data_IF_438579585811
#
_entry.id   IF_438579585811
#
_cell.length_a   1.000
_cell.length_b   1.000
_cell.length_c   1.000
_cell.angle_alpha   90.00
_cell.angle_beta   90.00
_cell.angle_gamma   90.00
#
_symmetry.space_group_name_H-M   'P 1'
#
loop_
_entity.id
_entity.type
_entity.pdbx_description
1 polymer ?
#
# COMPACT_ATOMS: atom_id res chain seq x y z
N UNK A 1 -56.22 11.21 -14.24
CA UNK A 1 -54.97 11.30 -14.71
C UNK A 1 -53.60 10.74 -13.80
N UNK A 2 -52.57 10.26 -14.30
CA UNK A 2 -51.55 9.56 -13.69
C UNK A 2 -50.68 10.49 -12.82
N UNK A 3 -50.54 10.31 -11.54
CA UNK A 3 -49.59 10.56 -10.53
C UNK A 3 -48.00 10.33 -11.31
N UNK A 4 -47.45 11.04 -11.22
CA UNK A 4 -45.68 10.64 -11.77
C UNK A 4 -44.81 11.14 -10.49
N UNK A 5 -44.87 10.39 -9.95
CA UNK A 5 -44.35 10.21 -8.64
C UNK A 5 -42.93 9.89 -8.96
N UNK A 6 -41.77 10.74 -8.94
CA UNK A 6 -40.33 11.13 -9.26
C UNK A 6 -39.89 9.98 -7.83
N UNK A 7 -39.41 8.64 -8.27
CA UNK A 7 -38.78 7.19 -7.52
C UNK A 7 -37.90 8.37 -7.43
N UNK A 8 -37.29 9.30 -6.17
CA UNK A 8 -36.11 9.25 -5.37
C UNK A 8 -35.76 8.00 -4.51
N UNK A 9 -34.74 7.28 -5.89
CA UNK A 9 -34.12 6.18 -5.45
C UNK A 9 -33.36 7.05 -4.19
N UNK A 10 -33.28 6.35 -2.87
CA UNK A 10 -32.98 7.31 -1.75
C UNK A 10 -31.23 6.48 -2.20
N UNK A 11 -29.95 7.84 -1.94
CA UNK A 11 -28.67 7.63 -2.06
C UNK A 11 -27.95 6.46 -1.44
N UNK A 12 -28.14 5.34 -1.60
CA UNK A 12 -27.30 4.76 -0.74
C UNK A 12 -26.18 4.55 -0.91
N UNK A 13 -25.13 5.06 0.33
CA UNK A 13 -23.91 5.00 0.89
C UNK A 13 -23.45 3.83 0.11
N UNK A 14 -23.83 2.56 0.02
CA UNK A 14 -23.46 1.61 -0.50
C UNK A 14 -23.04 1.48 -2.21
N UNK A 15 -23.92 2.25 -2.49
CA UNK A 15 -23.72 2.01 -4.43
C UNK A 15 -22.79 2.56 -5.00
N UNK A 16 -21.43 3.04 -4.30
CA UNK A 16 -20.28 2.85 -4.60
C UNK A 16 -19.25 2.93 -2.98
N UNK A 17 -19.63 1.72 -3.01
CA UNK A 17 -17.94 1.66 -1.89
C UNK A 17 -17.42 0.59 -2.40
N UNK A 18 -16.31 0.93 -1.34
CA UNK A 18 -15.40 -0.19 -2.05
C UNK A 18 -15.55 -1.36 -2.33
N UNK A 19 -16.35 -1.71 -1.67
CA UNK A 19 -16.51 -3.62 -1.66
C UNK A 19 -17.62 -3.40 -2.86
N UNK A 20 -18.99 -3.23 -3.09
CA UNK A 20 -19.25 -2.95 -4.61
C UNK A 20 -18.11 -2.83 -6.18
N UNK A 21 -17.21 -1.91 -5.67
CA UNK A 21 -16.38 -2.14 -6.66
C UNK A 21 -15.39 -3.41 -6.74
N UNK A 22 -14.84 -3.55 -6.30
CA UNK A 22 -14.46 -4.77 -5.46
C UNK A 22 -15.24 -6.00 -6.00
N UNK A 23 -16.53 -5.95 -5.86
CA UNK A 23 -17.20 -7.32 -6.38
C UNK A 23 -17.35 -6.99 -7.64
N UNK A 24 -17.47 -5.90 -8.51
CA UNK A 24 -17.58 -5.53 -9.90
C UNK A 24 -16.40 -5.75 -10.49
N UNK A 25 -15.08 -5.17 -9.81
CA UNK A 25 -14.02 -5.73 -10.15
C UNK A 25 -13.06 -7.36 -10.74
N UNK A 26 -13.82 -7.98 -9.82
CA UNK A 26 -13.74 -9.37 -10.14
C UNK A 26 -14.51 -10.26 -11.03
N UNK A 27 -15.46 -9.83 -10.99
CA UNK A 27 -16.69 -9.92 -12.12
C UNK A 27 -16.36 -9.89 -13.31
N UNK A 28 -15.66 -8.86 -13.44
CA UNK A 28 -14.98 -7.98 -14.83
C UNK A 28 -13.77 -9.56 -15.23
N UNK A 29 -12.91 -9.72 -13.86
CA UNK A 29 -11.56 -10.55 -14.22
C UNK A 29 -11.49 -12.28 -14.16
N UNK A 30 -12.91 -12.65 -13.52
CA UNK A 30 -12.90 -13.74 -12.88
C UNK A 30 -13.69 -14.69 -14.10
N UNK A 31 -12.72 -14.40 -15.23
CA UNK A 31 -13.24 -15.40 -16.76
C UNK A 31 -11.78 -15.82 -16.69
N UNK A 32 -11.91 -17.38 -17.76
CA UNK A 32 -11.09 -17.87 -18.33
C UNK A 32 -10.00 -17.12 -18.86
N UNK A 33 -8.82 -17.05 -19.59
CA UNK A 33 -8.18 -16.95 -20.29
C UNK A 33 -7.34 -15.20 -19.71
N UNK A 34 -8.02 -14.53 -18.75
CA UNK A 34 -7.56 -13.53 -17.82
C UNK A 34 -6.17 -13.72 -17.61
N UNK A 35 -4.86 -13.34 -17.95
CA UNK A 35 -3.50 -13.36 -17.28
C UNK A 35 -3.44 -12.02 -16.50
N UNK A 36 -3.89 -10.58 -17.39
CA UNK A 36 -3.14 -9.78 -17.17
C UNK A 36 -4.32 -8.46 -17.31
N UNK A 37 -3.70 -7.62 -16.03
CA UNK A 37 -4.73 -6.41 -15.96
C UNK A 37 -4.16 -5.15 -15.84
N UNK A 38 -5.00 -4.28 -16.61
CA UNK A 38 -4.02 -2.67 -17.03
C UNK A 38 -5.18 -1.77 -15.82
N UNK A 39 -4.36 -1.07 -15.29
CA UNK A 39 -5.26 -0.16 -14.32
C UNK A 39 -5.63 0.84 -14.91
N UNK A 40 -5.36 1.13 -15.94
CA UNK A 40 -6.03 2.65 -16.53
C UNK A 40 -7.66 1.68 -17.60
N UNK A 41 -7.20 0.66 -17.73
CA UNK A 41 -8.50 -0.27 -18.37
C UNK A 41 -9.38 -0.55 -17.16
N UNK A 42 -8.87 -1.22 -16.05
CA UNK A 42 -10.07 -1.63 -15.50
C UNK A 42 -10.88 -0.54 -14.99
N UNK A 43 -10.13 1.19 -14.28
CA UNK A 43 -10.88 2.54 -14.41
C UNK A 43 -11.70 2.53 -15.38
N UNK A 44 -11.52 2.40 -16.24
CA UNK A 44 -12.49 3.29 -17.89
C UNK A 44 -13.40 1.85 -17.43
N UNK A 45 -13.39 0.51 -17.31
CA UNK A 45 -14.84 -0.54 -16.82
C UNK A 45 -15.36 -0.20 -15.84
N UNK A 46 -14.76 0.49 -14.99
CA UNK A 46 -15.79 0.76 -13.59
C UNK A 46 -15.74 1.79 -13.57
N UNK A 47 -15.49 3.07 -14.29
CA UNK A 47 -16.21 3.61 -14.36
C UNK A 47 -15.51 4.89 -12.85
N UNK A 48 -14.47 4.03 -12.59
CA UNK A 48 -14.42 4.83 -11.41
C UNK A 48 -12.62 5.38 -11.54
N UNK A 49 -12.57 6.61 -10.48
CA UNK A 49 -11.29 7.30 -10.33
C UNK A 49 -9.75 6.40 -10.24
N UNK A 50 -8.65 6.89 -11.03
CA UNK A 50 -7.59 5.95 -10.61
C UNK A 50 -7.22 5.50 -9.46
N UNK A 51 -7.65 6.61 -8.26
CA UNK A 51 -7.31 6.23 -7.26
C UNK A 51 -8.07 4.82 -6.10
N UNK A 52 -9.19 4.88 -6.66
CA UNK A 52 -10.06 3.35 -6.57
C UNK A 52 -9.68 2.42 -6.71
N UNK A 53 -8.89 2.01 -7.85
CA UNK A 53 -8.32 1.15 -8.57
C UNK A 53 -7.19 0.50 -7.49
N UNK A 54 -6.49 1.81 -6.67
CA UNK A 54 -5.25 0.93 -6.08
C UNK A 54 -5.68 0.68 -4.92
N UNK A 55 -6.92 0.88 -4.64
CA UNK A 55 -7.67 0.91 -3.17
C UNK A 55 -7.75 -1.14 -3.28
N UNK A 56 -8.45 -1.11 -4.56
CA UNK A 56 -8.79 -2.31 -4.94
C UNK A 56 -7.60 -3.32 -5.06
N UNK A 57 -6.71 -2.91 -5.68
CA UNK A 57 -5.61 -3.82 -6.17
C UNK A 57 -4.76 -3.97 -5.11
N UNK A 58 -4.74 -2.75 -4.26
CA UNK A 58 -3.85 -3.38 -2.87
C UNK A 58 -4.35 -4.04 -1.53
N UNK A 59 -5.56 -4.12 -1.59
CA UNK A 59 -6.54 -5.39 -1.10
C UNK A 59 -5.85 -6.80 -1.46
N UNK A 60 -6.66 -6.96 -2.75
CA UNK A 60 -6.24 -7.93 -3.65
C UNK A 60 -4.66 -8.93 -3.49
N UNK A 61 -3.99 -7.53 -3.94
CA UNK A 61 -2.33 -8.54 -4.08
C UNK A 61 -1.77 -8.87 -2.30
N UNK A 62 -2.76 -8.03 -1.44
CA UNK A 62 -2.21 -8.61 -0.16
C UNK A 62 -2.78 -9.98 0.06
N UNK A 63 -3.78 -10.40 -0.31
CA UNK A 63 -4.08 -11.51 -0.12
C UNK A 63 -4.04 -12.42 -1.18
N UNK A 64 -3.16 -12.11 -2.29
CA UNK A 64 -2.40 -13.00 -2.99
C UNK A 64 -3.31 -13.65 -4.61
N UNK A 65 -4.54 -12.50 -4.71
CA UNK A 65 -4.98 -13.05 -5.91
C UNK A 65 -4.35 -11.95 -6.93
N UNK A 66 -3.76 -10.93 -6.87
CA UNK A 66 -3.27 -10.49 -8.20
C UNK A 66 -1.90 -10.30 -7.60
N UNK A 67 -0.90 -9.85 -8.45
CA UNK A 67 1.07 -9.48 -8.22
C UNK A 67 1.19 -8.96 -9.57
N UNK A 68 2.26 -7.67 -8.72
CA UNK A 68 2.29 -6.80 -9.61
C UNK A 68 3.10 -7.23 -10.85
N UNK A 69 3.18 -7.43 -12.07
CA UNK A 69 3.56 -7.62 -13.11
C UNK A 69 4.61 -6.44 -14.08
N UNK A 70 4.21 -5.40 -14.07
CA UNK A 70 5.15 -4.26 -14.44
C UNK A 70 4.27 -2.84 -13.81
N UNK A 71 4.79 -1.35 -14.74
CA UNK A 71 4.03 -0.11 -13.86
C UNK A 71 2.62 -0.36 -15.13
N UNK A 72 1.79 -0.10 -14.24
CA UNK A 72 0.23 -0.03 -14.56
C UNK A 72 -0.26 -1.62 -15.26
N UNK A 73 0.47 -2.39 -14.74
CA UNK A 73 -0.09 -3.61 -14.97
C UNK A 73 0.33 -4.74 -14.15
N UNK A 74 -0.74 -5.45 -13.58
CA UNK A 74 -0.87 -6.71 -12.80
C UNK A 74 -1.21 -8.25 -13.58
N UNK A 75 -0.90 -9.34 -13.02
CA UNK A 75 -0.82 -10.57 -13.25
C UNK A 75 -2.47 -11.09 -12.36
N UNK A 76 -3.51 -11.98 -12.97
CA UNK A 76 -4.79 -12.47 -12.31
C UNK A 76 -4.25 -13.74 -11.80
N UNK A 77 -3.95 -13.99 -10.43
CA UNK A 77 -3.66 -15.04 -10.29
C UNK A 77 -4.97 -16.17 -9.70
N UNK A 78 -6.08 -15.52 -9.69
CA UNK A 78 -7.55 -16.15 -9.50
C UNK A 78 -7.28 -16.57 -7.77
N UNK A 79 -8.45 -17.21 -7.46
CA UNK A 79 -8.51 -17.47 -6.10
C UNK A 79 -7.48 -18.70 -5.58
N UNK A 80 -7.09 -19.29 -6.16
CA UNK A 80 -6.50 -20.45 -5.97
C UNK A 80 -4.70 -19.89 -5.48
N UNK A 81 -4.45 -19.03 -5.38
CA UNK A 81 -3.00 -18.96 -4.80
C UNK A 81 -3.47 -18.27 -3.55
N UNK A 82 -4.71 -17.82 -3.02
CA UNK A 82 -5.29 -17.61 -1.71
C UNK A 82 -4.90 -18.56 -0.81
N UNK A 83 -4.80 -20.18 -0.61
CA UNK A 83 -4.43 -20.59 0.73
C UNK A 83 -2.89 -20.62 0.38
N UNK A 84 -1.92 -20.04 -0.39
CA UNK A 84 -0.49 -19.92 -0.24
C UNK A 84 -0.71 -19.22 0.67
N UNK A 85 -1.29 -17.83 0.11
CA UNK A 85 -1.21 -16.51 0.46
C UNK A 85 -1.33 -16.68 2.01
N UNK A 86 -2.33 -17.23 2.66
CA UNK A 86 -2.58 -17.43 3.89
C UNK A 86 -1.51 -18.14 5.04
N UNK A 87 -1.36 -19.24 4.27
CA UNK A 87 -0.36 -20.39 5.01
C UNK A 87 1.42 -19.34 5.16
N UNK A 88 1.67 -18.46 4.00
CA UNK A 88 2.77 -17.60 4.40
C UNK A 88 2.45 -16.28 5.37
N UNK A 89 1.22 -15.66 5.00
CA UNK A 89 0.71 -14.38 6.23
C UNK A 89 0.66 -15.43 7.62
N UNK A 90 0.13 -16.45 7.59
CA UNK A 90 0.13 -17.28 9.37
C UNK A 90 1.85 -17.73 9.89
N UNK A 91 2.47 -18.13 8.65
CA UNK A 91 3.98 -18.27 9.48
C UNK A 91 4.45 -16.88 9.90
N UNK A 92 4.26 -15.96 8.87
CA UNK A 92 4.91 -14.39 9.17
C UNK A 92 4.04 -14.21 10.40
N UNK A 93 2.62 -14.64 10.75
CA UNK A 93 2.35 -13.72 12.57
C UNK A 93 3.01 -14.62 13.57
N UNK A 94 2.89 -15.78 13.16
CA UNK A 94 3.92 -16.34 14.07
C UNK A 94 5.12 -16.26 14.88
N UNK A 95 6.22 -15.78 13.90
CA UNK A 95 7.42 -14.92 13.80
C UNK A 95 6.77 -13.88 14.94
N UNK A 96 6.29 -12.98 14.31
CA UNK A 96 6.02 -11.71 14.73
C UNK A 96 5.63 -11.62 16.39
N UNK A 97 4.81 -12.73 16.39
CA UNK A 97 3.85 -13.01 17.75
C UNK A 97 4.90 -13.19 18.83
N UNK A 98 6.33 -13.67 18.73
CA UNK A 98 7.48 -14.06 18.96
C UNK A 98 8.16 -12.58 19.58
N UNK A 99 8.10 -11.55 19.05
CA UNK A 99 8.26 -10.01 19.37
C UNK A 99 7.28 -9.41 19.92
N UNK A 100 7.51 -8.93 20.65
CA UNK A 100 6.38 -7.91 21.28
C UNK A 100 6.49 -6.67 20.27
N UNK A 101 5.31 -6.39 19.90
CA UNK A 101 5.14 -5.24 19.10
C UNK A 101 4.92 -4.21 20.25
N UNK A 102 6.39 -3.30 20.22
CA UNK A 102 6.00 -2.31 21.28
C UNK A 102 5.61 -0.82 20.63
N UNK A 103 3.72 -1.28 21.29
CA UNK A 103 3.42 -0.09 20.92
C UNK A 103 4.07 0.98 22.15
N UNK A 104 4.60 1.79 21.54
CA UNK A 104 5.62 2.45 22.35
C UNK A 104 4.94 4.41 21.32
N UNK A 105 3.79 4.40 21.54
CA UNK A 105 2.95 5.43 21.75
C UNK A 105 3.58 6.42 22.38
N UNK A 106 5.37 7.19 22.10
CA UNK A 106 5.73 8.02 23.02
C UNK A 106 6.27 9.30 22.20
N UNK A 107 5.50 10.24 22.31
CA UNK A 107 5.18 11.69 22.45
C UNK A 107 6.92 12.04 22.69
N UNK A 108 7.22 12.14 21.46
CA UNK A 108 8.56 13.14 21.67
C UNK A 108 8.07 14.79 21.53
N UNK A 109 7.79 15.11 22.75
CA UNK A 109 7.95 17.07 22.55
C UNK A 109 9.31 16.87 23.70
N UNK A 110 9.76 17.50 22.34
CA UNK A 110 11.37 18.13 22.94
C UNK A 110 11.34 19.25 22.62
N UNK A 111 10.97 20.43 22.90
CA UNK A 111 11.63 21.61 23.14
C UNK A 111 13.02 21.92 23.38
N UNK A 112 13.87 22.30 22.29
CA UNK A 112 14.75 23.10 22.27
C UNK A 112 14.68 24.09 21.19
N UNK A 113 14.47 25.59 21.23
CA UNK A 113 14.98 26.42 20.21
C UNK A 113 16.60 26.44 20.39
N UNK A 114 16.85 26.11 19.02
CA UNK A 114 18.21 26.89 19.03
C UNK A 114 18.23 27.82 17.31
N UNK A 115 18.26 28.81 16.73
CA UNK A 115 18.35 29.02 15.67
C UNK A 115 20.13 28.87 15.31
N UNK A 116 20.66 28.90 14.41
CA UNK A 116 21.53 28.96 13.28
C UNK A 116 21.62 28.41 11.84
N UNK A 117 21.43 29.62 10.55
CA UNK A 117 21.30 29.42 9.58
C UNK A 117 22.93 29.60 9.19
N UNK A 118 23.52 29.32 8.19
CA UNK A 118 24.60 29.74 7.91
C UNK A 118 24.61 30.28 6.27
N UNK A 119 24.74 31.60 6.30
CA UNK A 119 25.17 32.13 5.06
C UNK A 119 26.07 32.12 4.62
N UNK A 120 25.87 32.00 2.81
CA UNK A 120 26.61 31.60 2.07
C UNK A 120 27.42 33.00 1.52
N UNK A 121 28.36 33.24 2.17
CA UNK A 121 30.03 33.89 1.33
C UNK A 121 31.02 33.92 2.77
N UNK A 122 32.46 34.21 1.59
CA UNK A 122 32.99 34.00 0.68
C UNK A 122 34.64 33.79 1.52
N UNK A 123 35.31 33.45 -0.12
CA UNK A 123 37.09 33.07 0.20
C UNK A 123 38.02 33.07 1.33
N UNK A 124 39.23 32.15 1.35
CA UNK A 124 40.04 32.50 0.58
C UNK A 124 40.93 31.52 0.83
N UNK A 125 41.80 31.14 -0.17
CA UNK A 125 42.85 30.15 0.30
C UNK A 125 43.75 29.30 1.29
N UNK A 126 44.21 28.66 1.36
CA UNK A 126 45.91 27.98 0.27
C UNK A 126 46.35 26.42 0.46
N UNK A 127 46.88 26.22 -0.73
CA UNK A 127 47.83 25.13 -1.02
C UNK A 127 47.11 23.25 -0.51
N UNK A 128 47.41 22.99 -1.76
CA UNK A 128 47.85 21.51 -1.72
C UNK A 128 49.22 20.87 -0.80
N UNK A 129 48.76 19.33 -0.42
CA UNK A 129 49.41 18.26 -0.71
C UNK A 129 48.37 16.78 -0.54
N UNK A 130 48.58 15.79 -0.54
CA UNK A 130 48.82 14.41 -0.71
C UNK A 130 47.43 13.84 -0.24
N UNK A 131 47.17 12.82 -1.03
CA UNK A 131 46.46 11.73 -1.05
C UNK A 131 46.36 10.60 0.40
N UNK A 132 45.86 10.00 0.90
CA UNK A 132 44.68 8.82 0.36
C UNK A 132 43.85 8.99 1.33
N UNK A 133 42.66 8.38 0.67
CA UNK A 133 40.92 8.21 1.14
C UNK A 133 40.73 7.10 1.92
N UNK A 134 39.57 6.77 2.76
CA UNK A 134 38.74 6.21 2.59
C UNK A 134 37.30 6.85 1.98
N UNK A 135 36.54 6.50 1.29
CA UNK A 135 35.41 7.21 0.60
C UNK A 135 33.98 6.52 1.46
N UNK A 136 33.74 7.10 2.10
CA UNK A 136 31.80 7.76 2.24
C UNK A 136 31.44 5.94 2.62
N UNK A 137 30.83 5.41 3.65
CA UNK A 137 29.91 4.64 4.09
C UNK A 137 29.19 5.07 2.66
N UNK A 138 28.38 3.56 2.60
CA UNK A 138 26.81 3.33 1.87
C UNK A 138 25.92 3.48 2.94
N UNK A 139 25.02 4.52 3.31
CA UNK A 139 24.16 4.82 4.03
C UNK A 139 22.89 4.18 2.81
N UNK A 140 23.10 2.78 3.54
CA UNK A 140 21.66 2.15 2.80
C UNK A 140 20.67 3.37 3.08
N UNK A 141 19.52 3.27 2.02
CA UNK A 141 18.24 4.40 2.18
C UNK A 141 17.35 3.61 3.37
N UNK A 142 17.48 3.96 4.35
CA UNK A 142 16.20 3.55 5.61
C UNK A 142 15.22 4.31 5.03
N UNK A 143 14.73 5.42 4.48
CA UNK A 143 13.65 6.20 3.97
C UNK A 143 12.51 5.45 3.27
N UNK A 144 12.95 3.95 2.86
CA UNK A 144 11.62 3.70 2.49
C UNK A 144 10.56 3.14 2.68
N UNK A 145 11.02 2.40 4.27
CA UNK A 145 10.31 1.48 5.03
C UNK A 145 9.23 1.74 5.77
N UNK A 146 9.44 3.15 6.42
CA UNK A 146 8.38 3.74 7.63
C UNK A 146 7.30 4.17 6.80
N UNK A 147 6.87 4.23 5.22
CA UNK A 147 5.87 4.67 4.75
C UNK A 147 5.40 3.10 4.10
N UNK A 148 5.29 1.89 4.26
CA UNK A 148 4.75 1.23 4.42
C UNK A 148 3.84 0.48 5.66
N UNK A 149 4.48 0.93 6.89
CA UNK A 149 3.88 0.55 7.79
C UNK A 149 2.29 0.67 8.29
N UNK A 150 2.18 1.87 6.91
CA UNK A 150 -0.13 2.04 7.41
C UNK A 150 -0.09 1.91 5.86
N UNK A 151 0.37 0.82 5.31
CA UNK A 151 -0.21 0.91 3.79
C UNK A 151 -2.20 0.14 4.28
N UNK A 152 -2.66 0.06 3.64
CA UNK A 152 -3.96 -0.64 2.84
C UNK A 152 -3.51 -2.04 2.98
N UNK A 153 -2.43 -2.50 1.99
CA UNK A 153 -2.03 -3.54 2.21
C UNK A 153 -1.62 -4.21 3.21
N UNK A 154 -0.55 -4.12 3.97
CA UNK A 154 -0.28 -4.22 5.40
C UNK A 154 -1.58 -4.43 7.01
N UNK A 155 -2.39 -3.28 6.21
CA UNK A 155 -3.30 -3.71 7.33
C UNK A 155 -4.28 -4.56 7.26
N UNK A 156 -4.79 -4.70 6.11
CA UNK A 156 -5.37 -6.21 5.29
C UNK A 156 -4.43 -7.36 5.79
N UNK A 157 -3.35 -7.68 5.40
CA UNK A 157 -2.57 -8.52 6.00
C UNK A 157 -2.47 -8.84 7.66
N UNK A 158 -2.38 -7.50 8.18
CA UNK A 158 -2.38 -7.56 10.09
C UNK A 158 -3.41 -8.39 10.40
N UNK A 159 -4.93 -7.71 9.89
CA UNK A 159 -6.16 -7.93 9.84
C UNK A 159 -6.61 -9.35 9.85
N UNK A 160 -5.91 -10.36 8.66
CA UNK A 160 -6.28 -11.43 8.22
C UNK A 160 -5.13 -12.59 9.46
N UNK A 161 -3.98 -12.00 9.73
CA UNK A 161 -3.23 -12.68 10.38
C UNK A 161 -3.80 -12.76 12.08
N UNK A 162 -4.56 -11.67 12.41
CA UNK A 162 -5.75 -11.55 13.43
C UNK A 162 -6.82 -12.75 13.68
N UNK A 163 -7.14 -13.35 12.64
CA UNK A 163 -7.73 -14.66 12.59
C UNK A 163 -7.17 -15.81 13.00
N UNK A 164 -5.81 -15.66 11.54
CA UNK A 164 -5.16 -17.10 11.67
C UNK A 164 -4.26 -17.59 12.59
N UNK A 165 -4.25 -16.17 13.83
CA UNK A 165 -3.25 -16.93 14.82
C UNK A 165 -4.00 -16.65 16.26
N UNK A 166 -5.30 -15.99 16.25
CA UNK A 166 -5.90 -16.60 17.77
C UNK A 166 -6.90 -17.70 17.48
N UNK A 167 -6.48 -18.70 18.72
CA UNK A 167 -7.03 -19.70 17.96
C UNK A 167 -8.39 -19.57 19.36
#
# INVERSE_FOLDING_TARGET
SVDSGSRDVPYCRKQKSLGLLCSNFLALYDREGVETIGLDDAASRLGVERRRIYDIVNVLESVGILSRKAKNRYTWKGFGAIPKALEDLKNEGLRESGSVPDTSFSQQVSDDEDEMYPDFNLCQNDRADSCPVPLRTVASSKSGENRKEKSLGLLTQNFIKLFLCTD
#
